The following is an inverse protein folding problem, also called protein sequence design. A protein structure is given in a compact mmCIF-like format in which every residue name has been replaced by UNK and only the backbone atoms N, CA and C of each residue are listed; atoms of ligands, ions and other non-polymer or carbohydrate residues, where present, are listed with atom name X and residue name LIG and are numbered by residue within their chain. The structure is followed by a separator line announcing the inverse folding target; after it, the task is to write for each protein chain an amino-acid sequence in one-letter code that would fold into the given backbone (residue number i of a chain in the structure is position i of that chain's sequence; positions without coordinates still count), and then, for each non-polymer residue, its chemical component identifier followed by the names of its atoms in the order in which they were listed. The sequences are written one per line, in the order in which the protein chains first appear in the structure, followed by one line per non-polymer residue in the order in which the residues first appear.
data_IF_600167449690
#
_entry.id   IF_600167449690
#
_cell.length_a   1.000
_cell.length_b   1.000
_cell.length_c   1.000
_cell.angle_alpha   90.00
_cell.angle_beta   90.00
_cell.angle_gamma   90.00
#
_symmetry.space_group_name_H-M   'P 1'
#
loop_
_entity.id
_entity.type
_entity.pdbx_description
1 polymer ?
#
# COMPACT_ATOMS: atom_id res chain seq x y z
N UNK A 1 -20.10 14.13 16.24
CA UNK A 1 -20.05 14.22 15.03
C UNK A 1 -20.31 13.16 13.95
N UNK A 2 -21.07 12.97 13.06
CA UNK A 2 -21.58 11.58 12.29
C UNK A 2 -20.96 11.65 11.21
N UNK A 3 -19.85 10.31 11.38
CA UNK A 3 -19.00 9.75 10.38
C UNK A 3 -20.10 8.62 9.47
N UNK A 4 -20.06 8.71 8.31
CA UNK A 4 -19.94 7.41 7.59
C UNK A 4 -18.72 6.54 7.32
N UNK A 5 -19.38 5.35 7.62
CA UNK A 5 -17.96 4.07 7.55
C UNK A 5 -18.19 3.38 6.68
N UNK A 6 -17.08 2.59 5.84
CA UNK A 6 -18.00 1.48 4.49
C UNK A 6 -15.92 1.02 4.69
N UNK A 7 -16.05 -0.59 4.39
CA UNK A 7 -15.35 -1.41 4.12
C UNK A 7 -15.42 -2.10 3.00
N UNK A 8 -14.56 -2.20 1.95
CA UNK A 8 -14.34 -2.96 0.71
C UNK A 8 -13.90 -4.12 1.50
N UNK A 9 -14.22 -5.05 1.69
CA UNK A 9 -13.65 -6.68 2.66
C UNK A 9 -13.21 -7.05 1.26
N UNK A 10 -12.66 -7.24 0.01
CA UNK A 10 -11.83 -7.93 -0.88
C UNK A 10 -10.62 -6.86 -1.06
N UNK A 11 -10.57 -6.16 -0.76
CA UNK A 11 -9.37 -4.90 -0.87
C UNK A 11 -8.67 -5.61 -0.19
N UNK A 12 -7.28 -5.19 -1.29
CA UNK A 12 -5.94 -6.10 -0.38
C UNK A 12 -5.69 -7.36 -0.61
N UNK A 13 -6.41 -8.45 -0.92
CA UNK A 13 -6.30 -9.99 -0.44
C UNK A 13 -5.60 -10.43 -1.43
N UNK A 14 -5.03 -10.02 -2.65
CA UNK A 14 -4.35 -10.44 -3.97
C UNK A 14 -2.84 -10.25 -3.44
N UNK A 15 -2.58 -9.46 -2.60
CA UNK A 15 -0.87 -8.91 -2.29
C UNK A 15 -0.43 -9.57 -1.88
N UNK A 16 -0.61 -10.32 -0.84
CA UNK A 16 0.17 -12.07 -0.45
C UNK A 16 0.26 -13.37 -1.28
N UNK A 17 -0.27 -13.08 -2.43
CA UNK A 17 -0.53 -13.86 -3.43
C UNK A 17 -0.08 -13.51 -5.17
N UNK A 18 0.82 -12.34 -5.07
CA UNK A 18 1.45 -12.19 -6.31
C UNK A 18 0.01 -11.71 -6.42
N UNK A 19 -1.06 -11.57 -6.79
CA UNK A 19 -1.81 -10.66 -7.39
C UNK A 19 -2.34 -9.42 -7.09
N UNK A 20 -2.22 -8.63 -7.86
CA UNK A 20 -2.37 -7.22 -8.71
C UNK A 20 -3.76 -6.71 -8.64
N UNK A 21 -4.80 -7.24 -8.30
CA UNK A 21 -6.07 -6.69 -7.97
C UNK A 21 -7.02 -7.59 -7.12
N UNK A 22 -7.77 -6.98 -6.67
CA UNK A 22 -8.92 -7.98 -6.61
C UNK A 22 -10.44 -8.01 -7.07
N UNK A 23 -10.47 -7.57 -8.32
CA UNK A 23 -11.81 -7.17 -9.23
C UNK A 23 -11.46 -8.32 -9.95
N UNK A 24 -13.43 -8.67 -9.96
CA UNK A 24 -13.85 -9.90 -10.89
C UNK A 24 -13.11 -10.78 -10.80
N UNK A 25 -12.60 -11.32 -11.70
CA UNK A 25 -11.94 -13.07 -11.87
C UNK A 25 -10.72 -13.13 -10.88
N UNK A 26 -10.26 -11.86 -10.72
CA UNK A 26 -8.53 -12.22 -9.88
C UNK A 26 -9.42 -12.36 -8.17
N UNK A 27 -10.36 -11.86 -7.91
CA UNK A 27 -10.86 -12.24 -6.39
C UNK A 27 -10.82 -13.65 -6.21
N UNK A 28 -11.44 -14.56 -7.18
CA UNK A 28 -11.83 -15.96 -6.92
C UNK A 28 -10.38 -16.74 -7.00
N UNK A 29 -9.66 -15.81 -8.21
CA UNK A 29 -7.98 -16.70 -7.88
C UNK A 29 -7.33 -16.17 -7.10
N UNK A 30 -7.57 -15.35 -6.09
CA UNK A 30 -6.69 -14.84 -4.96
C UNK A 30 -7.29 -15.93 -3.25
N UNK A 31 -8.72 -16.19 -3.73
CA UNK A 31 -9.33 -17.05 -2.56
C UNK A 31 -8.63 -18.66 -3.27
N UNK A 32 -8.59 -18.99 -4.42
CA UNK A 32 -8.03 -20.09 -4.59
C UNK A 32 -6.66 -20.13 -4.12
N UNK A 33 -6.02 -19.32 -4.81
CA UNK A 33 -4.78 -19.24 -3.73
C UNK A 33 -4.26 -19.00 -2.14
N UNK A 34 -5.44 -19.29 -1.71
CA UNK A 34 -5.69 -18.86 -0.02
C UNK A 34 -5.29 -17.24 0.40
N UNK A 35 -5.53 -16.44 -0.31
CA UNK A 35 -5.93 -15.24 -0.04
C UNK A 35 -6.35 -15.14 1.13
N UNK A 36 -6.31 -14.16 2.31
CA UNK A 36 -7.27 -14.00 3.60
C UNK A 36 -7.84 -12.40 3.36
N UNK A 37 -8.45 -12.22 4.10
CA UNK A 37 -9.02 -10.60 4.00
C UNK A 37 -8.06 -10.13 5.03
N UNK A 38 -7.89 -8.86 4.63
CA UNK A 38 -7.07 -7.91 5.11
C UNK A 38 -7.44 -6.47 5.61
N UNK A 39 -8.80 -6.32 4.86
CA UNK A 39 -9.25 -4.85 4.64
C UNK A 39 -9.72 -4.49 6.24
N UNK A 40 -10.27 -5.36 7.08
CA UNK A 40 -11.14 -5.50 7.64
C UNK A 40 -10.11 -5.19 9.41
N UNK A 41 -8.87 -6.25 9.14
CA UNK A 41 -8.05 -5.94 10.02
C UNK A 41 -6.92 -4.16 10.12
N UNK A 42 -7.16 -3.57 8.69
CA UNK A 42 -6.84 -2.31 8.45
C UNK A 42 -7.71 -1.70 8.87
N UNK A 43 -9.00 -1.90 9.11
CA UNK A 43 -9.87 -0.77 9.29
C UNK A 43 -10.10 -1.22 11.08
N UNK A 44 -10.33 -2.13 11.60
CA UNK A 44 -9.85 -2.24 13.04
C UNK A 44 -9.00 -1.41 13.78
N UNK A 45 -7.44 -1.57 13.22
CA UNK A 45 -6.50 -0.62 13.43
C UNK A 45 -6.69 0.91 13.01
N UNK A 46 -7.58 1.22 12.03
CA UNK A 46 -7.61 2.86 12.12
C UNK A 46 -8.37 3.27 13.42
N UNK A 47 -9.56 2.38 13.17
CA UNK A 47 -10.76 3.21 14.46
C UNK A 47 -10.26 2.95 15.71
N UNK A 48 -9.29 1.67 16.31
CA UNK A 48 -8.78 1.69 17.60
C UNK A 48 -7.93 2.96 17.87
N UNK A 49 -7.87 4.06 16.88
CA UNK A 49 -6.96 5.61 17.09
C UNK A 49 -7.75 6.50 17.08
N UNK A 50 -9.48 6.68 17.06
CA UNK A 50 -10.17 7.58 16.75
C UNK A 50 -10.36 7.58 18.42
N UNK A 51 -10.45 9.15 18.44
CA UNK A 51 -10.64 9.96 20.02
C UNK A 51 -11.98 10.60 19.96
N UNK A 52 -12.58 10.39 21.12
CA UNK A 52 -13.96 11.35 21.13
C UNK A 52 -15.24 10.66 20.96
N UNK A 53 -16.33 11.69 21.01
CA UNK A 53 -17.72 11.15 20.79
C UNK A 53 -18.10 10.88 19.32
N UNK A 54 -18.09 9.80 18.57
CA UNK A 54 -18.04 9.74 17.34
C UNK A 54 -19.69 8.63 17.43
N UNK A 55 -20.45 9.19 16.20
CA UNK A 55 -21.41 8.11 16.08
C UNK A 55 -21.23 7.61 14.45
N UNK A 56 -21.26 6.23 14.37
CA UNK A 56 -21.22 5.69 13.36
C UNK A 56 -22.68 5.64 12.26
N UNK A 57 -22.86 5.83 10.84
CA UNK A 57 -23.02 4.83 9.74
C UNK A 57 -22.74 4.25 9.02
N UNK A 58 -23.01 3.06 8.63
CA UNK A 58 -22.46 2.12 7.87
C UNK A 58 -23.57 1.17 7.50
N UNK A 59 -22.47 -0.12 6.51
CA UNK A 59 -23.18 -1.01 6.00
C UNK A 59 -22.75 -2.49 6.84
N UNK A 60 -24.13 -3.39 6.37
CA UNK A 60 -24.48 -3.88 7.09
C UNK A 60 -23.39 -5.28 6.85
N UNK A 61 -22.88 -6.18 8.15
CA UNK A 61 -22.09 -7.40 7.91
C UNK A 61 -20.21 -6.28 7.48
N UNK A 62 -19.68 -7.26 7.05
CA UNK A 62 -18.18 -6.92 6.27
C UNK A 62 -18.35 -5.62 5.62
N UNK A 63 -19.21 -5.09 5.34
CA UNK A 63 -18.72 -3.74 4.61
C UNK A 63 -19.23 -2.50 5.94
N UNK A 64 -18.92 -3.45 7.47
CA UNK A 64 -18.37 -1.90 8.25
C UNK A 64 -19.20 -2.28 9.56
N UNK A 65 -20.01 -2.81 10.26
CA UNK A 65 -21.06 -3.51 11.08
C UNK A 65 -20.12 -4.26 11.94
N UNK A 66 -19.45 -5.39 11.51
CA UNK A 66 -18.68 -6.21 11.77
C UNK A 66 -17.69 -5.49 12.71
N UNK A 67 -16.82 -4.57 11.92
CA UNK A 67 -15.59 -3.80 12.98
C UNK A 67 -16.46 -3.26 13.62
N UNK A 68 -17.64 -2.18 13.64
CA UNK A 68 -17.46 -1.81 14.25
C UNK A 68 -18.24 -1.91 15.77
N UNK A 69 -18.65 -3.55 15.24
CA UNK A 69 -19.47 -4.21 16.91
C UNK A 69 -18.25 -4.87 17.47
N UNK A 70 -17.02 -5.55 16.39
CA UNK A 70 -16.23 -6.19 17.46
C UNK A 70 -15.35 -4.80 17.77
N UNK A 71 -15.28 -3.26 18.10
CA UNK A 71 -14.75 -2.61 18.55
C UNK A 71 -15.33 -1.67 19.65
N UNK A 72 -16.40 -2.50 19.37
CA UNK A 72 -17.85 -1.79 20.78
C UNK A 72 -18.11 -0.45 20.73
N UNK A 73 -18.24 -0.32 19.24
CA UNK A 73 -18.69 1.05 18.85
C UNK A 73 -20.07 1.33 18.21
N UNK A 74 -20.81 2.35 18.71
CA UNK A 74 -22.03 2.62 18.54
C UNK A 74 -22.54 2.58 17.10
N UNK A 75 -23.30 1.90 16.22
CA UNK A 75 -23.20 2.50 15.36
C UNK A 75 -25.02 2.31 14.53
N UNK A 76 -25.31 2.75 13.14
CA UNK A 76 -26.66 2.76 12.95
C UNK A 76 -26.13 1.81 11.39
N UNK A 77 -26.71 1.01 11.25
CA UNK A 77 -26.95 0.23 9.70
C UNK A 77 -28.07 0.71 8.84
N UNK A 78 -27.23 1.61 7.87
CA UNK A 78 -28.23 2.34 6.95
C UNK A 78 -28.03 1.46 5.69
N UNK A 79 -27.64 0.73 4.82
CA UNK A 79 -27.90 -0.12 3.74
C UNK A 79 -27.81 -1.35 4.31
N UNK A 80 -28.30 -2.42 3.60
CA UNK A 80 -28.56 -3.54 4.03
C UNK A 80 -27.64 -4.59 2.60
N UNK A 81 -26.64 -5.13 2.86
CA UNK A 81 -25.89 -5.52 1.61
C UNK A 81 -26.98 -7.19 1.82
N UNK A 82 -27.18 -7.56 0.35
CA UNK A 82 -27.88 -9.08 -0.02
C UNK A 82 -26.51 -9.53 -1.13
N UNK A 83 -26.09 -10.75 -0.40
CA UNK A 83 -25.01 -11.51 -0.88
C UNK A 83 -23.48 -11.38 -0.86
N UNK A 84 -22.67 -11.32 -1.94
CA UNK A 84 -21.76 -10.89 -2.15
C UNK A 84 -21.32 -9.33 -2.23
N UNK A 85 -20.55 -8.75 -1.35
CA UNK A 85 -20.59 -7.00 -1.57
C UNK A 85 -19.49 -6.73 -2.81
N UNK A 86 -20.45 -5.41 -3.51
CA UNK A 86 -19.12 -5.13 -4.41
C UNK A 86 -19.58 -3.88 -4.78
N UNK A 87 -18.83 -3.14 -5.75
CA UNK A 87 -18.63 -1.61 -6.13
C UNK A 87 -20.33 -1.12 -5.83
N UNK A 88 -21.01 -1.88 -6.57
CA UNK A 88 -22.74 -0.82 -6.07
C UNK A 88 -23.06 -0.52 -4.86
N UNK A 89 -22.30 -1.84 -3.95
CA UNK A 89 -23.12 -1.47 -2.68
C UNK A 89 -22.40 -0.32 -2.07
N UNK A 90 -20.76 -0.12 -1.98
CA UNK A 90 -20.19 0.99 -1.70
C UNK A 90 -20.83 2.28 -1.66
N UNK A 91 -21.42 2.68 -3.66
CA UNK A 91 -22.02 3.56 -4.22
C UNK A 91 -23.20 3.80 -3.38
N UNK A 92 -24.21 3.16 -2.98
CA UNK A 92 -25.44 2.78 -2.38
C UNK A 92 -24.90 3.02 -0.68
N UNK A 93 -24.31 2.92 -0.38
CA UNK A 93 -23.78 3.41 0.79
C UNK A 93 -23.26 4.44 1.24
N UNK A 94 -22.46 4.96 0.70
CA UNK A 94 -21.95 6.40 0.06
C UNK A 94 -23.53 7.26 -0.04
N UNK A 95 -24.67 6.82 -0.89
CA UNK A 95 -25.23 7.72 -1.58
C UNK A 95 -26.64 7.78 0.19
N UNK A 96 -26.68 6.68 0.80
CA UNK A 96 -27.35 6.36 2.30
C UNK A 96 -26.55 7.58 3.21
N UNK A 97 -25.30 7.62 3.28
CA UNK A 97 -24.54 8.33 4.35
C UNK A 97 -24.64 10.22 3.60
N UNK A 98 -24.68 10.35 2.61
CA UNK A 98 -24.79 11.90 2.08
C UNK A 98 -26.42 12.18 1.96
N UNK A 99 -27.24 11.42 2.05
CA UNK A 99 -29.01 11.56 2.58
C UNK A 99 -29.33 11.50 3.89
N UNK A 100 -28.43 11.37 4.79
CA UNK A 100 -28.10 10.91 6.49
C UNK A 100 -27.37 12.23 6.75
N UNK A 101 -26.56 13.07 6.07
CA UNK A 101 -25.74 14.42 5.97
C UNK A 101 -24.62 14.16 6.79
N UNK A 102 -23.80 13.26 6.68
CA UNK A 102 -22.66 13.05 7.62
C UNK A 102 -21.47 13.95 7.56
N UNK A 103 -20.45 14.33 8.36
CA UNK A 103 -19.65 15.86 8.66
C UNK A 103 -18.40 14.65 7.75
N UNK A 104 -18.21 13.30 7.67
CA UNK A 104 -17.06 12.66 6.86
C UNK A 104 -17.29 11.54 6.66
N UNK A 105 -16.78 10.98 5.58
CA UNK A 105 -16.89 9.64 4.85
C UNK A 105 -15.40 8.71 5.24
N UNK A 106 -15.29 7.72 6.49
CA UNK A 106 -14.41 6.93 6.54
C UNK A 106 -14.33 5.52 5.57
N UNK A 107 -13.51 5.48 4.28
CA UNK A 107 -13.36 4.13 3.94
C UNK A 107 -12.45 3.52 3.77
N UNK A 108 -12.12 2.33 3.99
CA UNK A 108 -11.18 1.34 4.01
C UNK A 108 -11.28 0.43 2.14
N UNK A 109 -10.14 0.63 1.79
CA UNK A 109 -10.20 0.11 0.19
C UNK A 109 -8.78 0.34 -0.38
N UNK A 110 -8.88 0.03 -1.90
CA UNK A 110 -7.85 0.44 -2.56
C UNK A 110 -8.37 1.70 -3.76
N UNK A 111 -7.99 1.86 -4.72
CA UNK A 111 -8.20 2.80 -5.85
C UNK A 111 -9.37 2.74 -6.68
N UNK A 112 -10.01 1.39 -6.68
CA UNK A 112 -10.69 1.49 -7.49
C UNK A 112 -12.14 1.68 -6.33
N UNK A 113 -11.75 1.50 -4.61
CA UNK A 113 -13.09 1.64 -3.93
C UNK A 113 -13.04 3.16 -4.02
N UNK A 114 -11.55 4.17 -3.82
CA UNK A 114 -11.93 5.55 -4.05
C UNK A 114 -12.30 6.08 -5.32
N UNK A 115 -12.40 5.28 -6.26
CA UNK A 115 -13.19 5.92 -7.53
C UNK A 115 -15.07 5.55 -7.12
N UNK A 116 -15.44 4.36 -6.93
CA UNK A 116 -16.69 3.98 -6.48
C UNK A 116 -17.02 5.07 -4.93
N UNK A 117 -16.51 5.64 -4.62
CA UNK A 117 -16.70 6.49 -3.68
C UNK A 117 -16.70 8.12 -4.15
N UNK A 118 -16.30 8.79 -5.20
CA UNK A 118 -16.17 9.45 -5.95
C UNK A 118 -16.96 9.73 -6.86
N UNK A 119 -17.34 8.68 -7.22
CA UNK A 119 -18.74 8.62 -8.27
C UNK A 119 -20.15 9.05 -8.00
N UNK A 120 -20.20 9.05 -6.59
CA UNK A 120 -21.32 9.31 -5.43
C UNK A 120 -20.78 10.64 -4.63
N UNK A 121 -20.09 10.32 -3.82
CA UNK A 121 -19.55 11.67 -3.17
C UNK A 121 -19.36 12.67 -4.18
N UNK A 122 -18.38 13.17 -4.78
CA UNK A 122 -18.21 14.17 -5.38
C UNK A 122 -17.05 14.66 -4.45
N UNK A 123 -17.58 16.35 -4.21
CA UNK A 123 -16.63 17.29 -3.39
C UNK A 123 -17.85 17.34 -2.20
N UNK A 124 -19.09 16.74 -1.95
CA UNK A 124 -19.79 16.99 -1.10
C UNK A 124 -19.79 16.69 0.40
N UNK A 125 -18.95 16.15 0.50
CA UNK A 125 -18.77 16.17 1.61
C UNK A 125 -17.04 15.33 1.95
N UNK A 126 -16.01 16.02 2.90
CA UNK A 126 -14.64 15.22 2.97
C UNK A 126 -14.58 13.91 2.88
N UNK A 127 -13.58 13.20 2.61
CA UNK A 127 -13.14 11.67 2.71
C UNK A 127 -12.11 11.52 3.34
N UNK A 128 -11.98 10.27 3.61
CA UNK A 128 -10.53 10.14 4.30
C UNK A 128 -10.93 8.12 3.58
N UNK A 129 -9.46 7.83 3.00
CA UNK A 129 -9.15 6.60 2.71
C UNK A 129 -8.44 5.88 3.73
N UNK A 130 -8.26 4.95 4.47
CA UNK A 130 -7.82 3.93 5.19
C UNK A 130 -7.41 2.76 3.94
N UNK A 131 -5.75 2.66 3.98
CA UNK A 131 -5.39 2.32 2.93
C UNK A 131 -5.60 0.53 3.00
N UNK A 132 -5.98 -0.38 2.16
CA UNK A 132 -6.15 -2.11 2.34
C UNK A 132 -6.02 -2.50 1.22
N UNK A 133 -5.53 -1.28 -0.04
CA UNK A 133 -5.04 -2.30 -1.57
C UNK A 133 -3.22 -2.38 -1.48
N UNK A 134 -3.32 -2.69 -2.44
CA UNK A 134 -1.65 -2.97 -2.41
C UNK A 134 -0.98 -2.20 -3.42
N UNK A 135 -1.84 -2.06 -4.45
CA UNK A 135 -1.18 -0.48 -5.05
C UNK A 135 -2.17 0.87 -5.17
N UNK A 136 -1.87 2.22 -3.98
CA UNK A 136 -2.27 2.86 -3.99
C UNK A 136 -1.63 4.30 -4.67
N UNK A 137 -2.71 4.81 -5.39
CA UNK A 137 -2.12 6.15 -6.08
C UNK A 137 -2.76 7.48 -6.07
N UNK A 138 -4.27 6.96 -5.78
CA UNK A 138 -4.79 8.40 -4.91
C UNK A 138 -4.53 9.15 -3.88
N UNK A 139 -4.51 10.38 -4.09
CA UNK A 139 -4.15 11.03 -2.85
C UNK A 139 -5.35 11.26 -1.64
N UNK A 140 -6.11 10.43 -1.76
CA UNK A 140 -7.61 10.69 -0.67
C UNK A 140 -6.77 9.48 0.33
N UNK A 141 -5.86 9.04 0.17
CA UNK A 141 -5.84 7.92 1.16
C UNK A 141 -4.58 8.41 2.36
N UNK A 142 -4.79 7.93 3.51
CA UNK A 142 -3.73 8.31 5.05
C UNK A 142 -2.37 7.21 4.08
N UNK A 143 -1.35 7.48 4.99
CA UNK A 143 -0.18 7.12 4.98
C UNK A 143 -0.32 5.42 5.62
N UNK A 144 -1.20 5.46 7.05
CA UNK A 144 -1.70 4.00 7.34
C UNK A 144 -2.69 3.49 7.98
N UNK A 145 -3.34 2.94 8.22
CA UNK A 145 -4.37 2.99 8.92
C UNK A 145 -4.40 3.91 10.24
N UNK A 146 -3.04 3.77 11.31
CA UNK A 146 -2.76 4.05 12.65
C UNK A 146 -3.04 6.22 12.35
N UNK A 147 -2.53 5.98 11.00
CA UNK A 147 -2.60 7.96 10.97
C UNK A 147 -4.04 8.06 10.11
N UNK A 148 -4.93 6.82 9.16
CA UNK A 148 -6.33 7.18 8.99
C UNK A 148 -7.09 7.56 10.40
N UNK A 149 -6.76 6.93 11.43
CA UNK A 149 -7.41 7.48 12.82
C UNK A 149 -7.22 8.46 13.38
N UNK A 150 -5.89 8.96 13.50
CA UNK A 150 -5.53 9.90 14.03
C UNK A 150 -5.96 11.34 13.20
N UNK A 151 -5.61 10.94 11.99
CA UNK A 151 -5.91 12.13 11.32
C UNK A 151 -7.79 12.29 11.31
N UNK A 152 -8.68 11.40 11.75
CA UNK A 152 -9.90 11.38 11.98
C UNK A 152 -10.31 12.13 13.14
N UNK A 153 -9.26 11.70 14.15
CA UNK A 153 -9.55 12.59 15.86
C UNK A 153 -8.89 13.73 15.88
N UNK A 154 -8.24 14.43 14.77
CA UNK A 154 -7.79 15.59 14.72
C UNK A 154 -8.62 16.52 14.05
N UNK A 155 -9.34 16.02 12.70
CA UNK A 155 -10.48 16.60 12.14
C UNK A 155 -11.61 16.67 13.16
N UNK A 156 -12.08 15.57 13.89
CA UNK A 156 -12.92 15.92 14.78
C UNK A 156 -12.85 16.77 15.72
N UNK A 157 -11.64 16.89 16.53
CA UNK A 157 -11.36 17.91 17.62
C UNK A 157 -11.58 19.44 16.73
N UNK A 158 -10.71 19.64 16.07
CA UNK A 158 -10.25 20.76 15.64
C UNK A 158 -10.98 21.69 14.06
N UNK A 159 -11.83 20.60 13.56
CA UNK A 159 -12.68 21.09 12.42
C UNK A 159 -11.79 21.86 11.32
N UNK A 160 -10.28 21.13 11.15
CA UNK A 160 -9.22 21.57 10.04
C UNK A 160 -10.09 21.73 8.91
N UNK A 161 -9.35 22.51 8.17
CA UNK A 161 -9.87 22.74 6.97
C UNK A 161 -9.84 21.79 5.73
N UNK A 162 -10.24 21.45 4.75
CA UNK A 162 -10.00 21.06 3.49
C UNK A 162 -9.57 21.17 2.85
N UNK A 163 -8.58 20.38 1.55
CA UNK A 163 -7.92 20.44 0.27
C UNK A 163 -8.83 19.71 -0.51
N UNK A 164 -8.43 19.37 -2.34
CA UNK A 164 -8.56 18.83 -2.59
C UNK A 164 -7.55 18.05 -2.77
N UNK A 165 -7.74 16.39 -3.50
CA UNK A 165 -7.22 15.32 -3.47
C UNK A 165 -7.42 14.70 -4.71
N UNK A 166 -6.39 14.42 -5.15
CA UNK A 166 -6.81 13.46 -6.55
C UNK A 166 -7.05 11.78 -6.25
N UNK A 167 -8.72 11.75 -7.23
CA UNK A 167 -8.82 9.99 -7.09
C UNK A 167 -7.41 9.63 -8.33
N UNK A 168 -7.58 8.56 -8.20
CA UNK A 168 -6.23 8.23 -9.63
C UNK A 168 -7.03 6.96 -10.23
N UNK A 169 -7.13 6.79 -11.66
CA UNK A 169 -7.59 5.80 -12.25
C UNK A 169 -5.79 5.05 -13.10
N UNK A 170 -5.72 3.53 -12.79
CA UNK A 170 -4.28 3.21 -13.10
C UNK A 170 -4.75 1.78 -14.81
N UNK A 171 -4.36 1.92 -15.56
CA UNK A 171 -4.77 1.05 -16.44
C UNK A 171 -3.97 -0.06 -15.81
N UNK A 172 -4.86 -1.25 -15.81
CA UNK A 172 -3.87 -2.33 -14.80
C UNK A 172 -3.60 -2.95 -16.11
N UNK A 173 -3.22 -2.98 -17.11
CA UNK A 173 -3.56 -3.75 -18.42
C UNK A 173 -1.55 -3.42 -18.67
N UNK A 174 -1.53 -2.05 -18.54
CA UNK A 174 -0.66 -1.61 -18.80
C UNK A 174 0.30 -1.93 -17.95
N UNK A 175 0.11 -1.85 -16.36
CA UNK A 175 0.63 -2.05 -15.75
C UNK A 175 1.23 -3.54 -15.14
N UNK A 176 0.30 -4.24 -15.84
CA UNK A 176 1.03 -5.41 -15.84
C UNK A 176 2.12 -6.06 -17.17
N UNK A 177 2.01 -5.24 -17.74
CA UNK A 177 2.92 -4.81 -19.10
C UNK A 177 4.28 -4.16 -18.59
N UNK A 178 4.34 -3.93 -17.18
CA UNK A 178 5.35 -2.77 -17.05
C UNK A 178 5.47 -1.47 -16.99
N UNK A 179 4.02 -0.57 -17.90
CA UNK A 179 3.83 0.53 -17.88
C UNK A 179 2.91 1.24 -16.64
N UNK A 180 3.24 2.44 -16.25
CA UNK A 180 2.85 2.94 -15.42
C UNK A 180 1.84 4.07 -16.12
N UNK A 181 0.37 3.53 -16.39
CA UNK A 181 -0.26 4.58 -17.13
C UNK A 181 -1.23 5.30 -15.46
N UNK A 182 -1.08 6.58 -15.69
CA UNK A 182 -1.97 6.58 -14.40
C UNK A 182 -2.58 8.16 -15.03
N UNK A 183 -3.27 8.37 -14.67
CA UNK A 183 -4.76 9.59 -15.01
C UNK A 183 -5.23 10.31 -13.92
N UNK A 184 -5.49 10.86 -13.71
CA UNK A 184 -6.69 11.77 -12.57
C UNK A 184 -7.87 11.36 -13.13
N UNK A 185 -8.65 10.67 -11.97
CA UNK A 185 -10.19 10.16 -12.62
C UNK A 185 -11.30 11.51 -11.92
N UNK A 186 -10.18 12.31 -11.01
CA UNK A 186 -11.72 12.90 -10.41
C UNK A 186 -10.71 13.67 -8.84
N UNK A 187 -11.68 14.79 -8.70
CA UNK A 187 -11.25 15.30 -7.06
C UNK A 187 -12.12 14.73 -5.83
N UNK A 188 -11.56 14.61 -4.76
CA UNK A 188 -12.76 14.50 -3.21
C UNK A 188 -12.14 15.75 -2.46
N UNK A 189 -12.75 16.33 -1.31
CA UNK A 189 -12.50 17.03 -0.87
C UNK A 189 -11.62 15.90 0.75
N UNK A 190 -10.60 16.31 1.26
CA UNK A 190 -9.60 15.61 2.33
C UNK A 190 -9.66 16.48 3.15
N UNK A 191 -9.37 16.03 4.87
CA UNK A 191 -8.86 16.82 5.59
C UNK A 191 -7.69 17.53 5.05
N UNK A 192 -7.44 19.10 5.70
CA UNK A 192 -5.93 19.22 5.61
C UNK A 192 -4.92 19.33 6.05
N UNK A 193 -4.66 17.48 6.75
CA UNK A 193 -3.75 17.76 8.09
C UNK A 193 -2.76 16.89 7.31
N UNK A 194 -1.39 16.85 7.65
CA UNK A 194 0.20 15.83 7.21
C UNK A 194 -0.70 14.37 7.73
N UNK A 195 -0.10 13.68 7.06
CA UNK A 195 0.13 12.16 7.20
C UNK A 195 -1.04 11.73 5.79
N UNK A 196 -2.00 12.51 5.52
CA UNK A 196 -2.72 12.19 3.75
C UNK A 196 -1.68 12.13 2.48
N UNK A 197 -1.45 10.73 1.98
CA UNK A 197 -0.55 10.66 1.05
C UNK A 197 -0.13 11.73 -0.26
N UNK A 198 0.95 12.34 -0.40
CA UNK A 198 0.77 12.87 -1.91
C UNK A 198 0.77 12.31 -2.88
N UNK A 199 0.10 12.81 -3.77
CA UNK A 199 0.05 11.93 -5.56
C UNK A 199 0.95 11.78 -5.92
N UNK A 200 0.99 10.21 -6.36
CA UNK A 200 2.04 9.29 -7.13
C UNK A 200 1.96 10.40 -8.78
N UNK A 201 3.32 11.45 -9.08
CA UNK A 201 3.04 11.98 -9.77
C UNK A 201 4.47 10.88 -11.03
N UNK A 202 3.98 10.25 -12.03
CA UNK A 202 5.85 9.83 -12.28
C UNK A 202 6.53 10.95 -13.03
N UNK A 203 7.66 11.44 -12.64
CA UNK A 203 8.66 12.04 -13.15
C UNK A 203 9.92 11.47 -13.36
N UNK A 204 9.82 10.99 -14.79
CA UNK A 204 11.21 10.36 -14.95
C UNK A 204 12.30 11.61 -15.67
N UNK A 205 12.99 11.39 -15.07
CA UNK A 205 14.18 12.78 -15.24
C UNK A 205 15.61 11.83 -15.94
N UNK A 206 16.28 11.96 -16.95
CA UNK A 206 17.32 11.55 -17.14
C UNK A 206 18.70 11.27 -16.28
N UNK A 207 18.31 12.08 -15.22
CA UNK A 207 18.99 12.42 -14.30
C UNK A 207 18.83 10.48 -13.33
N UNK A 208 17.73 10.63 -12.79
CA UNK A 208 17.02 9.54 -12.24
C UNK A 208 17.08 7.93 -12.91
N UNK A 209 17.80 8.27 -14.15
CA UNK A 209 17.89 6.47 -14.95
C UNK A 209 19.87 6.51 -14.41
N UNK A 210 20.62 7.61 -14.63
CA UNK A 210 21.67 7.57 -14.28
C UNK A 210 21.77 7.10 -13.22
N UNK A 211 20.95 7.70 -11.99
CA UNK A 211 21.42 6.73 -10.54
C UNK A 211 21.03 5.91 -10.66
N UNK A 212 19.68 5.42 -11.08
CA UNK A 212 19.60 3.25 -11.03
C UNK A 212 20.82 3.00 -11.74
N UNK A 213 21.22 3.72 -12.72
CA UNK A 213 22.00 2.70 -13.53
C UNK A 213 23.69 2.45 -12.14
N UNK A 214 23.81 3.39 -11.77
CA UNK A 214 25.17 3.36 -10.62
C UNK A 214 24.74 2.59 -9.43
N UNK A 215 23.43 2.47 -9.15
CA UNK A 215 23.31 1.49 -7.84
C UNK A 215 22.99 0.51 -8.04
N UNK A 216 22.44 -0.34 -10.14
CA UNK A 216 22.56 -1.81 -10.04
C UNK A 216 23.97 -1.91 -10.53
N UNK A 217 24.91 -0.36 -10.99
CA UNK A 217 25.99 -1.32 -11.16
C UNK A 217 26.78 -2.23 -9.89
N UNK A 218 26.76 -1.10 -8.61
CA UNK A 218 27.29 -1.25 -7.61
C UNK A 218 26.99 -2.95 -6.81
N UNK A 219 25.75 -2.67 -7.36
CA UNK A 219 25.42 -4.01 -6.46
C UNK A 219 25.33 -5.32 -7.38
N UNK A 220 25.36 -5.37 -8.46
CA UNK A 220 25.47 -6.27 -9.47
C UNK A 220 26.96 -6.90 -9.12
N UNK A 221 28.06 -5.91 -9.12
CA UNK A 221 29.57 -6.02 -9.19
C UNK A 221 29.70 -6.92 -7.60
N UNK A 222 28.74 -6.90 -6.81
CA UNK A 222 28.99 -7.63 -5.53
C UNK A 222 28.04 -8.46 -4.93
N UNK A 223 27.37 -8.96 -6.03
CA UNK A 223 26.66 -10.24 -6.02
C UNK A 223 27.72 -11.32 -5.96
N UNK A 224 27.37 -12.14 -4.56
CA UNK A 224 27.86 -13.62 -4.48
C UNK A 224 27.04 -14.77 -5.11
N UNK A 225 27.83 -15.27 -6.01
CA UNK A 225 27.09 -16.45 -6.94
C UNK A 225 26.15 -17.38 -5.89
N UNK A 226 26.66 -17.58 -4.53
CA UNK A 226 26.31 -18.51 -3.86
C UNK A 226 24.92 -18.51 -2.31
N UNK A 227 24.55 -16.59 -3.03
CA UNK A 227 23.18 -16.22 -2.12
C UNK A 227 22.45 -15.85 -3.26
N UNK A 228 21.12 -16.49 -2.29
CA UNK A 228 19.66 -15.57 -2.56
C UNK A 228 19.79 -14.25 -2.79
N UNK A 229 19.09 -13.56 -3.92
CA UNK A 229 19.04 -11.72 -4.18
C UNK A 229 17.34 -11.86 -4.35
N UNK A 230 16.54 -11.32 -3.13
CA UNK A 230 15.72 -11.93 -3.68
C UNK A 230 15.02 -10.05 -4.03
N UNK A 231 14.26 -9.71 -5.23
CA UNK A 231 14.27 -8.50 -5.19
C UNK A 231 13.13 -8.14 -5.65
N UNK A 232 12.59 -6.77 -4.49
CA UNK A 232 11.23 -6.00 -4.16
C UNK A 232 11.08 -5.51 -5.20
N UNK A 233 9.70 -4.59 -5.55
CA UNK A 233 9.23 -4.28 -6.73
C UNK A 233 9.57 -2.77 -6.75
N UNK A 234 9.37 -2.45 -8.36
CA UNK A 234 9.91 -1.19 -8.15
C UNK A 234 11.13 -0.73 -9.55
N UNK A 235 11.47 0.42 -9.80
CA UNK A 235 12.16 0.49 -10.79
C UNK A 235 13.78 0.96 -10.83
N UNK A 236 13.93 0.92 -9.25
CA UNK A 236 15.59 1.00 -9.04
C UNK A 236 15.91 -0.48 -9.29
N UNK A 237 15.02 -1.73 -8.12
CA UNK A 237 15.43 -2.95 -8.06
C UNK A 237 15.12 -3.87 -9.39
N UNK A 238 14.40 -2.95 -10.82
CA UNK A 238 14.23 -3.26 -12.06
C UNK A 238 15.67 -3.31 -12.82
N UNK A 239 16.22 -1.95 -12.20
CA UNK A 239 17.61 -1.77 -13.06
C UNK A 239 18.90 -2.25 -12.83
N UNK A 240 18.51 -3.34 -11.26
CA UNK A 240 19.36 -4.66 -10.86
C UNK A 240 19.48 -5.78 -12.06
N UNK A 241 18.03 -6.20 -12.18
CA UNK A 241 17.78 -7.15 -13.14
C UNK A 241 18.39 -7.19 -14.30
N UNK A 242 17.82 -5.82 -14.49
CA UNK A 242 18.06 -5.01 -15.98
C UNK A 242 20.05 -5.09 -16.28
N UNK A 243 20.59 -4.87 -15.72
CA UNK A 243 22.11 -5.02 -15.36
C UNK A 243 22.25 -6.02 -15.39
N UNK A 244 21.87 -6.95 -14.66
CA UNK A 244 22.24 -8.86 -15.21
C UNK A 244 21.54 -9.61 -16.11
N UNK A 245 21.48 -8.47 -17.47
CA UNK A 245 20.59 -8.74 -18.10
C UNK A 245 19.20 -9.95 -18.24
N UNK A 246 18.59 -9.61 -17.50
CA UNK A 246 17.69 -11.10 -16.48
C UNK A 246 16.22 -9.91 -16.62
N UNK A 247 14.75 -10.83 -17.11
CA UNK A 247 14.21 -10.11 -16.44
C UNK A 247 13.31 -10.55 -15.43
N UNK A 248 12.50 -9.10 -15.08
CA UNK A 248 12.36 -8.18 -13.30
C UNK A 248 10.80 -8.01 -13.84
N UNK A 249 9.69 -8.54 -13.11
CA UNK A 249 8.40 -7.71 -13.01
C UNK A 249 8.69 -6.79 -12.09
N UNK A 250 7.83 -5.56 -13.17
CA UNK A 250 7.98 -4.28 -12.33
C UNK A 250 7.10 -4.29 -10.70
N UNK A 251 6.40 -5.01 -10.83
CA UNK A 251 5.83 -4.72 -9.64
C UNK A 251 5.33 -6.50 -8.42
N UNK A 252 5.97 -7.06 -9.03
CA UNK A 252 6.42 -8.35 -8.51
C UNK A 252 7.57 -8.57 -7.24
N UNK A 253 7.55 -9.50 -6.72
CA UNK A 253 8.48 -10.04 -6.12
C UNK A 253 9.80 -10.97 -6.88
N UNK A 254 10.81 -10.89 -7.95
CA UNK A 254 11.50 -11.97 -8.01
C UNK A 254 12.74 -11.99 -7.53
N UNK A 255 13.32 -13.56 -7.53
CA UNK A 255 14.22 -14.45 -7.10
C UNK A 255 15.57 -14.55 -8.28
N UNK A 256 16.73 -14.82 -7.49
CA UNK A 256 17.83 -14.95 -8.06
C UNK A 256 18.67 -15.25 -7.54
N UNK A 257 19.45 -16.33 -8.25
CA UNK A 257 21.18 -17.54 -7.69
C UNK A 257 21.56 -17.38 -8.85
N UNK A 258 23.03 -17.18 -8.76
CA UNK A 258 23.95 -17.14 -9.35
C UNK A 258 23.84 -16.56 -11.05
N UNK A 259 23.45 -15.27 -10.93
CA UNK A 259 22.60 -14.70 -12.00
C UNK A 259 21.67 -15.26 -12.86
N UNK A 260 21.28 -16.09 -12.41
CA UNK A 260 19.48 -16.59 -13.11
C UNK A 260 18.32 -16.56 -12.29
N UNK A 261 17.42 -16.29 -12.76
CA UNK A 261 16.17 -16.18 -12.15
C UNK A 261 15.53 -17.33 -11.63
N UNK A 262 15.09 -17.88 -10.53
CA UNK A 262 14.34 -18.69 -9.77
C UNK A 262 13.08 -18.37 -9.54
N UNK A 263 12.52 -17.53 -9.16
CA UNK A 263 11.59 -17.27 -9.20
C UNK A 263 11.22 -15.93 -9.73
N UNK A 264 9.54 -15.89 -10.25
CA UNK A 264 9.57 -14.36 -11.19
C UNK A 264 7.77 -14.27 -10.39
N UNK A 265 8.02 -13.05 -10.25
CA UNK A 265 6.28 -12.44 -9.17
C UNK A 265 5.82 -13.51 -7.98
N UNK A 266 7.19 -13.94 -7.37
CA UNK A 266 6.89 -15.04 -6.77
C UNK A 266 5.81 -14.65 -4.98
N UNK A 267 4.84 -15.41 -4.52
CA UNK A 267 4.05 -15.58 -3.34
C UNK A 267 5.03 -15.79 -2.03
N UNK A 268 4.23 -15.36 -0.91
CA UNK A 268 4.96 -15.98 0.24
C UNK A 268 5.39 -17.36 0.40
N UNK A 269 4.67 -18.50 -0.38
CA UNK A 269 5.01 -19.15 0.10
C UNK A 269 6.04 -19.88 -1.03
N UNK A 270 6.59 -19.39 -1.92
CA UNK A 270 8.11 -19.70 -2.81
C UNK A 270 8.57 -19.17 -2.09
N UNK A 271 8.55 -17.96 -1.88
CA UNK A 271 10.10 -17.04 -0.93
C UNK A 271 10.60 -17.95 -0.14
N UNK A 272 9.71 -18.23 0.73
CA UNK A 272 10.07 -19.01 2.22
C UNK A 272 10.53 -20.36 1.45
N UNK A 273 9.64 -20.93 0.73
CA UNK A 273 10.58 -22.14 0.22
C UNK A 273 12.05 -22.47 -0.49
N UNK A 274 12.40 -20.92 -0.91
CA UNK A 274 13.48 -20.57 -1.80
C UNK A 274 14.44 -20.21 -0.74
N UNK A 275 14.11 -19.44 0.40
CA UNK A 275 14.71 -18.98 1.36
C UNK A 275 15.50 -20.40 2.47
N UNK A 276 14.56 -20.88 2.21
CA UNK A 276 14.87 -22.04 3.74
C UNK A 276 16.33 -22.79 3.54
N UNK A 277 17.21 -22.75 4.60
CA UNK A 277 18.61 -23.05 4.50
C UNK A 277 19.10 -22.71 3.34
N UNK A 278 19.66 -20.88 2.72
CA UNK A 278 20.39 -19.90 2.21
C UNK A 278 20.32 -18.73 2.62
N UNK A 279 21.92 -18.41 2.05
CA UNK A 279 22.05 -17.32 2.64
C UNK A 279 21.42 -16.17 1.53
N UNK A 280 20.76 -15.60 2.14
CA UNK A 280 19.88 -14.60 1.21
C UNK A 280 19.81 -13.22 1.88
N UNK A 281 19.61 -12.12 0.60
CA UNK A 281 19.56 -10.69 0.66
C UNK A 281 18.36 -9.99 -0.14
N UNK A 282 18.26 -9.71 0.95
CA UNK A 282 16.66 -9.06 0.09
C UNK A 282 17.08 -7.41 -0.38
N UNK A 283 16.66 -6.97 -1.34
CA UNK A 283 16.90 -5.76 -2.06
C UNK A 283 15.32 -5.05 -2.60
N UNK A 284 15.21 -3.80 -1.24
CA UNK A 284 14.31 -3.19 -1.09
C UNK A 284 14.11 -1.48 -1.73
N UNK A 285 13.49 -0.83 -2.49
CA UNK A 285 13.09 0.11 -2.47
C UNK A 285 12.05 0.93 -2.28
N UNK A 286 11.79 2.33 -1.57
CA UNK A 286 10.79 3.18 -1.51
C UNK A 286 9.66 3.11 -3.01
N UNK A 287 8.45 2.50 -2.17
CA UNK A 287 7.48 2.41 -3.13
C UNK A 287 6.88 3.68 -3.02
N UNK A 288 6.71 4.33 -4.63
CA UNK A 288 6.35 5.57 -5.10
C UNK A 288 7.26 6.93 -3.87
N UNK A 289 6.57 8.35 -3.90
CA UNK A 289 6.51 9.71 -3.01
C UNK A 289 5.98 9.12 -1.50
N UNK A 290 5.50 7.91 -1.20
CA UNK A 290 5.07 7.16 0.37
C UNK A 290 6.03 7.00 1.34
N UNK A 291 7.27 6.78 1.04
CA UNK A 291 8.75 6.07 1.29
C UNK A 291 8.47 4.55 1.94
N UNK A 292 7.02 4.24 1.53
CA UNK A 292 7.26 2.86 2.28
C UNK A 292 8.02 1.47 1.58
N UNK A 293 9.01 0.52 2.09
CA UNK A 293 9.96 -0.23 2.28
C UNK A 293 9.47 -1.69 2.35
N UNK A 294 8.22 -1.94 2.99
CA UNK A 294 7.52 -3.14 3.19
C UNK A 294 6.09 -2.67 3.16
N UNK A 295 5.22 -3.68 3.24
CA UNK A 295 3.90 -3.43 3.29
C UNK A 295 2.95 -2.74 2.64
N UNK A 296 3.65 -2.41 1.63
CA UNK A 296 2.74 -1.60 0.69
C UNK A 296 3.18 -1.99 -0.86
N UNK A 297 2.35 -2.58 -1.77
CA UNK A 297 2.71 -3.36 -2.97
C UNK A 297 3.75 -4.60 -2.88
N UNK A 298 4.26 -4.70 -2.08
CA UNK A 298 4.91 -5.68 -1.54
C UNK A 298 4.75 -7.10 -0.27
N UNK A 299 3.12 -7.45 -0.39
CA UNK A 299 2.75 -8.13 0.85
C UNK A 299 3.10 -9.16 1.22
N UNK A 300 3.65 -9.83 0.08
CA UNK A 300 4.18 -11.34 -0.43
C UNK A 300 5.86 -11.31 0.59
N UNK A 301 5.99 -9.93 0.85
CA UNK A 301 7.30 -9.71 1.78
C UNK A 301 6.76 -9.76 2.85
N UNK A 302 6.10 -10.83 3.69
CA UNK A 302 5.17 -10.97 5.16
C UNK A 302 6.66 -10.87 6.28
N UNK A 303 6.40 -10.40 7.51
CA UNK A 303 6.73 -10.88 8.73
C UNK A 303 7.64 -12.12 8.85
N UNK A 304 7.16 -12.87 8.03
CA UNK A 304 7.79 -14.35 8.23
C UNK A 304 8.89 -14.42 7.19
N UNK A 305 8.80 -13.96 5.75
CA UNK A 305 9.50 -13.76 4.85
C UNK A 305 10.32 -13.07 5.34
N UNK A 306 10.56 -11.47 5.80
CA UNK A 306 11.61 -11.18 7.00
C UNK A 306 12.26 -11.48 7.67
N UNK A 307 11.69 -12.24 8.47
CA UNK A 307 12.33 -13.52 9.70
C UNK A 307 13.32 -14.05 8.97
N UNK A 308 12.64 -14.96 8.22
CA UNK A 308 13.78 -15.97 7.79
C UNK A 308 14.96 -15.19 6.58
N UNK A 309 14.71 -14.22 6.28
CA UNK A 309 15.90 -13.63 5.42
C UNK A 309 17.08 -12.94 6.77
N UNK A 310 16.02 -12.34 7.75
CA UNK A 310 17.28 -11.40 9.07
C UNK A 310 17.00 -9.93 8.86
N UNK A 311 16.80 -8.97 9.47
CA UNK A 311 16.16 -7.60 9.28
C UNK A 311 18.11 -7.22 8.27
N UNK A 312 19.23 -7.57 8.92
CA UNK A 312 20.34 -7.12 8.26
C UNK A 312 21.14 -7.65 7.19
N UNK A 313 20.11 -8.19 6.60
CA UNK A 313 20.35 -8.99 5.44
C UNK A 313 19.24 -7.79 4.55
N UNK A 314 18.60 -6.61 5.03
CA UNK A 314 17.94 -5.98 4.18
C UNK A 314 19.01 -4.76 3.58
N UNK A 315 18.63 -4.65 1.97
CA UNK A 315 19.56 -3.68 1.52
C UNK A 315 18.51 -2.59 1.02
N UNK A 316 18.43 -1.44 1.17
CA UNK A 316 17.73 -0.36 0.35
C UNK A 316 18.40 -0.02 -0.46
N UNK A 317 17.67 0.76 -1.78
CA UNK A 317 18.16 1.39 -2.34
C UNK A 317 17.40 2.00 -3.17
N UNK A 318 17.62 3.42 -3.10
CA UNK A 318 16.57 4.59 -3.56
C UNK A 318 17.67 5.49 -4.44
N UNK A 319 17.24 5.99 -5.24
CA UNK A 319 18.11 7.12 -6.29
C UNK A 319 18.17 8.79 -5.54
N UNK A 320 19.19 9.66 -5.54
CA UNK A 320 18.86 10.56 -4.29
C UNK A 320 17.62 11.67 -4.99
N UNK A 321 17.09 11.62 -6.06
CA UNK A 321 15.76 12.09 -6.14
C UNK A 321 14.15 11.49 -5.71
N UNK A 322 14.73 9.95 -5.34
CA UNK A 322 13.60 9.65 -5.40
C UNK A 322 13.90 9.67 -2.98
N UNK A 323 14.67 10.03 -2.65
CA UNK A 323 14.83 10.44 -1.43
C UNK A 323 14.54 11.69 -1.10
N UNK A 324 14.87 12.59 -2.07
CA UNK A 324 14.07 14.34 -1.72
C UNK A 324 13.04 14.44 -1.97
N UNK A 325 11.87 13.18 -2.69
CA UNK A 325 10.50 13.36 -2.96
C UNK A 325 9.78 12.51 -1.49
N UNK A 326 10.43 11.67 -0.82
CA UNK A 326 10.04 10.84 0.36
C UNK A 326 10.56 11.14 2.06
N UNK A 327 11.45 11.82 1.69
CA UNK A 327 12.14 12.34 3.17
C UNK A 327 12.12 11.28 3.96
N UNK A 328 11.63 10.93 4.50
CA UNK A 328 11.59 9.34 5.25
C UNK A 328 11.28 8.14 4.83
N UNK A 329 11.34 7.21 5.23
CA UNK A 329 11.40 6.03 4.97
C UNK A 329 9.66 4.77 5.51
N UNK A 330 9.18 4.10 5.43
CA UNK A 330 7.97 3.97 6.57
C UNK A 330 8.22 1.96 6.21
N UNK A 331 7.60 1.89 7.26
CA UNK A 331 7.11 0.23 7.46
C UNK A 331 5.91 0.07 7.55
N UNK A 332 5.07 -1.03 7.14
CA UNK A 332 3.59 -1.49 8.00
C UNK A 332 3.85 -2.99 7.53
N UNK A 333 4.94 -4.14 8.15
CA UNK A 333 4.42 -5.11 6.94
C UNK A 333 3.19 -5.93 8.25
N UNK A 334 2.70 -5.76 8.88
CA UNK A 334 1.63 -5.73 9.35
C UNK A 334 1.87 -6.80 11.05
N UNK A 335 3.38 -6.77 11.20
CA UNK A 335 3.77 -6.99 12.63
C UNK A 335 4.40 -5.90 13.18
N UNK A 336 3.27 -5.50 14.14
CA UNK A 336 4.72 -4.18 14.90
C UNK A 336 5.94 -4.45 15.66
N UNK A 337 6.02 -5.42 16.24
CA UNK A 337 7.47 -5.82 16.86
C UNK A 337 8.67 -5.87 15.86
N UNK A 338 7.96 -6.70 14.70
CA UNK A 338 8.95 -6.52 12.97
C UNK A 338 9.16 -5.16 12.85
N UNK A 339 8.29 -4.07 12.77
CA UNK A 339 8.37 -2.87 12.44
C UNK A 339 9.26 -1.89 13.24
N UNK A 340 9.01 -2.30 14.69
CA UNK A 340 9.79 -0.99 15.64
C UNK A 340 11.27 -1.84 15.44
N UNK A 341 11.93 -2.95 15.02
CA UNK A 341 12.72 -3.23 14.61
C UNK A 341 13.48 -2.84 13.18
N UNK A 342 12.76 -2.68 12.25
CA UNK A 342 12.48 -1.93 11.36
C UNK A 342 12.43 -0.51 11.27
N UNK A 343 12.45 0.12 12.48
CA UNK A 343 12.59 1.78 12.99
C UNK A 343 13.85 2.18 12.99
N UNK A 344 13.90 3.48 13.16
CA UNK A 344 15.39 4.18 13.42
C UNK A 344 15.94 4.62 12.26
N UNK A 345 17.47 4.42 12.12
CA UNK A 345 17.99 4.64 11.20
C UNK A 345 18.39 3.98 10.82
N UNK A 346 18.43 3.94 8.90
CA UNK A 346 18.44 3.16 7.92
C UNK A 346 19.99 3.65 6.77
N UNK A 347 20.69 2.53 6.31
CA UNK A 347 21.77 2.49 5.28
C UNK A 347 20.84 2.41 3.95
N UNK A 348 20.81 3.57 3.16
CA UNK A 348 20.39 3.59 1.79
C UNK A 348 21.36 3.61 0.92
N UNK A 349 21.78 2.82 -0.26
CA UNK A 349 22.25 2.55 -1.20
C UNK A 349 21.92 4.00 -2.10
N UNK A 350 22.31 4.68 -2.85
CA UNK A 350 22.08 6.49 -3.64
C UNK A 350 22.64 6.21 -4.92
N UNK A 351 23.89 5.06 -5.04
CA UNK A 351 24.52 6.08 -5.94
C UNK A 351 25.48 4.55 -5.81
N UNK A 352 26.39 4.39 -6.89
CA UNK A 352 27.95 3.99 -6.93
C UNK A 352 28.67 3.85 -5.67
N UNK A 353 28.90 3.16 -4.52
CA UNK A 353 29.51 2.80 -3.30
C UNK A 353 29.00 4.27 -2.53
N UNK A 354 27.56 4.80 -2.38
CA UNK A 354 27.76 6.11 -1.90
C UNK A 354 26.20 5.48 -0.98
N UNK A 355 25.95 5.76 0.15
CA UNK A 355 24.66 5.65 0.85
C UNK A 355 24.99 6.75 1.75
N UNK A 356 23.49 7.23 2.16
CA UNK A 356 22.82 7.86 3.17
C UNK A 356 22.44 7.27 4.07
N UNK A 357 22.21 7.82 5.57
CA UNK A 357 21.45 7.43 6.36
C UNK A 357 19.96 8.39 6.73
N UNK A 358 19.21 7.64 6.86
CA UNK A 358 17.54 8.17 6.47
C UNK A 358 16.77 7.91 7.65
N UNK A 359 15.92 8.45 8.04
CA UNK A 359 15.26 8.05 9.21
C UNK A 359 14.08 7.24 8.15
N UNK A 360 13.60 5.77 9.60
CA UNK A 360 12.65 4.89 8.92
C UNK A 360 11.54 5.12 10.10
N UNK A 361 10.20 5.09 10.01
CA UNK A 361 9.45 5.49 10.65
C UNK A 361 8.41 4.40 11.09
#
# INVERSE_FOLDING_TARGET
MLLGFVVNPIAGMGGSVALKGTDGDSYREAVTRGAVPVAQGKATRALAMIEGDVRFLTASGEMGASVLAALGQEHEVVFQVEGESGAEDTRRTCQAFLDRGVDLIVFCGGDGTARDVLDVVGDRVPVIGIPAGVKMHSGVFANSPEEAGKIISAFLAERSGTRMAEVMDVDEEAFRKGEVRARPYGYMKVPALEGIQPPKGAVFGTSDREQKEAIAEYVVERMDPGMLYVLGPGTTTKAVADRMGRPKTLLGVDAYLAGEIVLSDATESDLLHAINGRRTMLLLTPIGRQGFILGRGNQQLSPRVIEAVGTANVLILATPTKLAETQVLRVDSGDAALDERLRGFRRVLIGYDQFRIVRCC
#
